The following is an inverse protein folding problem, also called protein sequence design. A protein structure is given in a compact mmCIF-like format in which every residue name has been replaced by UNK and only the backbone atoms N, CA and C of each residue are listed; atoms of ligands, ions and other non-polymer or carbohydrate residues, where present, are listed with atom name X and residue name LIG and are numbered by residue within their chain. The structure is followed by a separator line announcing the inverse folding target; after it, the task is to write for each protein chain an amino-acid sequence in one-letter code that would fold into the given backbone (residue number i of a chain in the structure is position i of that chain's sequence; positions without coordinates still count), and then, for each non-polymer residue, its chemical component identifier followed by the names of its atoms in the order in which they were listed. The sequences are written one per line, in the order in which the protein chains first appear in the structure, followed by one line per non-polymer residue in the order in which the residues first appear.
data_IF_558055914861
#
_entry.id   IF_558055914861
#
_cell.length_a   1.000
_cell.length_b   1.000
_cell.length_c   1.000
_cell.angle_alpha   90.00
_cell.angle_beta   90.00
_cell.angle_gamma   90.00
#
_symmetry.space_group_name_H-M   'P 1'
#
loop_
_entity.id
_entity.type
_entity.pdbx_description
1 polymer ?
#
# COMPACT_ATOMS: atom_id res chain seq x y z
N UNK A 1 18.50 -6.37 40.19
CA UNK A 1 17.06 -5.59 40.01
C UNK A 1 16.54 -7.25 40.53
N UNK A 2 15.68 -7.51 41.72
CA UNK A 2 15.14 -8.57 42.52
C UNK A 2 13.93 -9.12 41.99
N UNK A 3 14.34 -10.56 42.29
CA UNK A 3 13.78 -11.44 41.90
C UNK A 3 11.53 -10.94 42.57
N UNK A 4 11.82 -10.10 43.27
CA UNK A 4 10.14 -9.50 43.72
C UNK A 4 9.52 -8.53 42.33
N UNK A 5 10.88 -7.89 42.25
CA UNK A 5 10.59 -6.95 40.94
C UNK A 5 9.48 -7.48 39.46
N UNK A 6 10.46 -8.76 39.42
CA UNK A 6 10.01 -9.78 38.02
C UNK A 6 8.40 -10.43 37.96
N UNK A 7 8.07 -10.70 39.77
CA UNK A 7 7.08 -11.42 40.47
C UNK A 7 5.67 -10.71 40.00
N UNK A 8 6.07 -9.15 40.74
CA UNK A 8 4.96 -7.80 40.69
C UNK A 8 4.78 -7.75 39.07
N UNK A 9 5.83 -7.47 37.76
CA UNK A 9 5.36 -7.20 36.65
C UNK A 9 5.02 -8.48 36.03
N UNK A 10 5.57 -9.57 36.23
CA UNK A 10 4.29 -10.74 35.56
C UNK A 10 2.71 -10.64 36.44
N UNK A 11 2.59 -10.77 37.41
CA UNK A 11 1.14 -10.29 37.90
C UNK A 11 0.19 -9.38 37.04
N UNK A 12 1.00 -7.94 37.30
CA UNK A 12 0.87 -6.62 36.78
C UNK A 12 0.29 -7.03 35.22
N UNK A 13 1.13 -7.98 34.38
CA UNK A 13 1.36 -8.41 33.12
C UNK A 13 -0.07 -9.37 32.86
N UNK A 14 -0.18 -10.27 33.80
CA UNK A 14 -1.15 -11.18 33.28
C UNK A 14 -3.15 -10.18 33.54
N UNK A 15 -2.67 -9.32 34.77
CA UNK A 15 -3.70 -8.99 34.73
C UNK A 15 -4.27 -7.90 33.41
N UNK A 16 -3.44 -7.26 32.99
CA UNK A 16 -3.16 -6.39 31.77
C UNK A 16 -3.69 -7.52 30.62
N UNK A 17 -3.31 -8.38 30.53
CA UNK A 17 -3.93 -9.66 29.56
C UNK A 17 -5.19 -9.91 29.83
N UNK A 18 -5.44 -9.99 30.82
CA UNK A 18 -7.17 -10.34 30.93
C UNK A 18 -8.06 -9.29 30.78
N UNK A 19 -8.07 -8.30 31.26
CA UNK A 19 -8.47 -7.04 30.40
C UNK A 19 -8.47 -6.84 29.82
N UNK A 20 -7.91 -6.94 28.41
CA UNK A 20 -7.42 -6.77 27.01
C UNK A 20 -8.39 -7.77 26.17
N UNK A 21 -8.29 -8.87 26.85
CA UNK A 21 -8.93 -10.24 26.47
C UNK A 21 -10.33 -10.55 26.51
N UNK A 22 -10.89 -9.94 27.97
CA UNK A 22 -12.06 -9.43 28.50
C UNK A 22 -12.79 -8.90 27.25
N UNK A 23 -12.30 -7.25 26.86
CA UNK A 23 -13.00 -6.23 25.99
C UNK A 23 -12.59 -6.61 24.84
N UNK A 24 -11.92 -7.26 24.29
CA UNK A 24 -11.88 -8.20 22.90
C UNK A 24 -13.00 -8.84 23.36
N UNK A 25 -13.46 -9.94 24.03
CA UNK A 25 -14.42 -11.16 23.96
C UNK A 25 -16.05 -9.81 23.91
N UNK A 26 -16.01 -9.06 24.74
CA UNK A 26 -16.87 -8.26 24.87
C UNK A 26 -17.45 -7.80 23.52
N UNK A 27 -16.70 -6.51 23.03
CA UNK A 27 -16.46 -6.55 21.38
C UNK A 27 -17.02 -7.59 20.51
N UNK A 28 -16.72 -8.81 20.24
CA UNK A 28 -16.67 -10.08 19.79
C UNK A 28 -18.44 -10.30 20.15
N UNK A 29 -18.58 -10.36 21.09
CA UNK A 29 -19.96 -11.03 21.48
C UNK A 29 -21.34 -9.62 21.70
N UNK A 30 -20.77 -8.15 21.07
CA UNK A 30 -21.98 -7.32 20.83
C UNK A 30 -21.67 -6.71 19.84
N UNK A 31 -20.64 -7.23 18.89
CA UNK A 31 -20.01 -7.04 17.69
C UNK A 31 -20.01 -7.54 16.71
N UNK A 32 -19.96 -8.94 16.80
CA UNK A 32 -19.51 -9.57 15.78
C UNK A 32 -17.87 -9.56 15.43
N UNK A 33 -17.42 -10.27 14.22
CA UNK A 33 -16.36 -10.35 13.79
C UNK A 33 -15.64 -9.32 13.00
N UNK A 34 -16.82 -8.61 12.60
CA UNK A 34 -16.08 -7.37 11.48
C UNK A 34 -15.60 -6.47 12.62
N UNK A 35 -16.79 -5.84 14.04
CA UNK A 35 -15.57 -5.43 15.24
C UNK A 35 -14.79 -5.66 15.75
N UNK A 36 -14.50 -7.13 16.00
CA UNK A 36 -13.29 -7.46 17.00
C UNK A 36 -12.47 -7.37 16.27
N UNK A 37 -12.14 -7.92 14.84
CA UNK A 37 -10.93 -8.32 14.49
C UNK A 37 -9.45 -7.17 14.22
N UNK A 38 -9.85 -6.05 13.65
CA UNK A 38 -9.05 -4.71 14.06
C UNK A 38 -8.33 -4.70 15.54
N UNK A 39 -8.83 -4.69 16.51
CA UNK A 39 -8.37 -4.72 17.58
C UNK A 39 -7.64 -5.92 18.56
N UNK A 40 -8.47 -7.05 17.80
CA UNK A 40 -7.72 -8.35 18.31
C UNK A 40 -5.89 -7.99 17.33
N UNK A 41 -6.09 -7.48 16.45
CA UNK A 41 -5.11 -7.60 15.58
C UNK A 41 -3.77 -6.37 16.41
N UNK A 42 -4.75 -5.45 16.64
CA UNK A 42 -4.37 -4.25 17.52
C UNK A 42 -3.22 -5.08 18.63
N UNK A 43 -4.07 -5.71 19.37
CA UNK A 43 -3.64 -6.53 20.62
C UNK A 43 -2.85 -7.88 20.23
N UNK A 44 -3.08 -8.71 19.21
CA UNK A 44 -1.84 -9.47 18.52
C UNK A 44 -0.27 -8.81 18.61
N UNK A 45 -0.10 -7.43 17.74
CA UNK A 45 0.99 -6.63 17.76
C UNK A 45 1.90 -6.36 19.36
N UNK A 46 0.48 -5.63 20.00
CA UNK A 46 1.37 -6.02 21.14
C UNK A 46 1.92 -6.70 22.00
N UNK A 47 1.42 -8.31 22.27
CA UNK A 47 1.45 -9.20 22.66
C UNK A 47 1.55 -10.32 22.06
N UNK A 48 2.44 -10.31 21.11
CA UNK A 48 2.48 -11.80 20.18
C UNK A 48 2.70 -12.87 20.83
N UNK A 49 2.88 -13.33 22.35
CA UNK A 49 2.97 -14.72 22.77
C UNK A 49 1.41 -14.88 23.78
N UNK A 50 0.73 -14.04 23.47
CA UNK A 50 -0.62 -13.99 24.20
C UNK A 50 -1.15 -15.39 23.83
N UNK A 51 -0.94 -16.76 23.37
CA UNK A 51 -2.08 -17.72 23.73
C UNK A 51 -3.45 -17.82 23.53
N UNK A 52 -3.81 -16.70 24.97
CA UNK A 52 -5.32 -16.45 24.39
C UNK A 52 -5.81 -15.34 23.34
N UNK A 53 -5.34 -15.12 23.17
CA UNK A 53 -5.43 -14.18 22.00
C UNK A 53 -5.49 -15.08 20.20
N UNK A 54 -5.17 -15.51 20.57
CA UNK A 54 -4.76 -16.63 19.64
C UNK A 54 -6.17 -17.51 19.40
N UNK A 55 -6.24 -18.35 20.16
CA UNK A 55 -7.93 -18.78 20.43
C UNK A 55 -9.00 -17.87 20.13
N UNK A 56 -9.32 -16.58 20.67
CA UNK A 56 -9.80 -15.94 20.36
C UNK A 56 -10.00 -15.12 18.95
N UNK A 57 -8.85 -14.84 18.29
CA UNK A 57 -8.47 -14.68 16.42
C UNK A 57 -9.29 -16.01 16.06
N UNK A 58 -8.75 -17.24 16.27
CA UNK A 58 -9.44 -18.18 15.81
C UNK A 58 -11.17 -18.10 15.62
N UNK A 59 -11.52 -18.29 16.74
CA UNK A 59 -13.14 -18.07 16.77
C UNK A 59 -13.86 -16.84 16.14
N UNK A 60 -13.23 -15.71 16.25
CA UNK A 60 -13.93 -14.86 15.43
C UNK A 60 -13.28 -15.20 14.20
N UNK A 61 -12.35 -15.68 13.44
CA UNK A 61 -12.24 -15.73 12.03
C UNK A 61 -13.04 -17.36 11.49
N UNK A 62 -13.30 -17.77 12.41
CA UNK A 62 -14.64 -19.04 12.17
C UNK A 62 -15.78 -18.37 12.12
N UNK A 63 -16.27 -17.68 12.90
CA UNK A 63 -16.98 -16.99 12.43
C UNK A 63 -17.41 -15.74 11.83
N UNK A 64 -16.52 -15.55 10.89
CA UNK A 64 -16.19 -14.76 9.50
C UNK A 64 -16.47 -15.34 8.25
N UNK A 65 -16.16 -16.84 8.67
CA UNK A 65 -16.27 -17.60 7.54
C UNK A 65 -15.08 -18.02 6.86
N UNK A 66 -13.70 -17.88 8.00
CA UNK A 66 -12.79 -17.99 7.42
C UNK A 66 -11.88 -18.93 8.15
N UNK A 67 -12.66 -20.25 7.92
CA UNK A 67 -12.01 -21.87 9.01
C UNK A 67 -10.59 -22.12 8.31
N UNK A 68 -10.06 -22.06 7.25
CA UNK A 68 -8.36 -22.02 7.10
C UNK A 68 -7.62 -21.11 8.01
N UNK A 69 -7.53 -19.94 8.01
CA UNK A 69 -6.83 -18.79 8.74
C UNK A 69 -7.20 -19.32 10.34
N UNK A 70 -8.36 -19.70 10.78
CA UNK A 70 -8.94 -19.74 12.14
C UNK A 70 -8.03 -21.14 12.56
N UNK A 71 -7.94 -22.33 11.90
CA UNK A 71 -7.34 -23.46 11.84
C UNK A 71 -5.57 -23.09 12.50
N UNK A 72 -5.16 -22.32 11.65
CA UNK A 72 -4.04 -21.65 11.56
C UNK A 72 -3.84 -21.16 12.83
N UNK A 73 -4.23 -20.30 13.33
CA UNK A 73 -4.35 -19.50 14.63
C UNK A 73 -4.42 -20.35 15.75
N UNK A 74 -5.37 -22.02 15.77
CA UNK A 74 -5.66 -22.53 16.81
C UNK A 74 -4.50 -23.68 16.87
N UNK A 75 -3.70 -24.32 15.65
CA UNK A 75 -2.84 -24.83 15.85
C UNK A 75 -1.18 -23.84 15.99
N UNK A 76 -1.52 -22.90 15.97
CA UNK A 76 -0.30 -21.70 16.42
C UNK A 76 -0.57 -21.34 18.01
N UNK A 77 -1.50 -21.97 18.30
CA UNK A 77 -2.22 -21.60 20.01
C UNK A 77 -1.65 -23.13 20.54
N UNK A 78 -1.84 -24.23 19.89
CA UNK A 78 -1.69 -25.40 21.06
C UNK A 78 -0.24 -25.26 20.80
N UNK A 79 0.89 -24.38 20.05
CA UNK A 79 2.47 -25.09 19.73
C UNK A 79 3.18 -23.74 19.68
N UNK A 80 2.80 -22.69 20.39
CA UNK A 80 3.28 -21.26 20.25
C UNK A 80 4.90 -20.67 19.98
N UNK A 81 5.73 -21.77 20.45
CA UNK A 81 6.93 -21.92 20.01
C UNK A 81 7.37 -22.78 18.89
N UNK A 82 6.44 -23.22 18.11
CA UNK A 82 6.53 -23.90 17.30
C UNK A 82 7.07 -23.12 15.32
N UNK A 83 8.04 -23.35 15.40
CA UNK A 83 8.47 -21.81 14.00
C UNK A 83 7.77 -22.21 12.89
N UNK A 84 7.43 -23.79 12.61
CA UNK A 84 6.78 -23.85 11.49
C UNK A 84 5.26 -23.67 11.34
N UNK A 85 4.55 -23.73 12.52
CA UNK A 85 3.08 -23.08 12.48
C UNK A 85 3.22 -21.79 12.77
N UNK A 86 4.03 -21.03 13.28
CA UNK A 86 4.14 -19.71 13.23
C UNK A 86 4.45 -19.34 11.73
N UNK A 87 5.10 -19.75 11.33
CA UNK A 87 5.26 -19.57 9.69
C UNK A 87 4.27 -19.64 8.78
N UNK A 88 3.84 -20.67 8.87
CA UNK A 88 2.53 -20.68 8.10
C UNK A 88 1.10 -19.88 8.03
N UNK A 89 1.17 -19.76 9.89
CA UNK A 89 0.12 -18.37 10.17
C UNK A 89 0.43 -17.16 9.67
N UNK A 90 1.75 -16.82 9.73
CA UNK A 90 2.63 -15.58 9.38
C UNK A 90 2.02 -15.45 7.56
N UNK A 91 2.16 -16.84 6.78
CA UNK A 91 2.59 -16.80 5.63
C UNK A 91 0.63 -16.73 4.92
N UNK A 92 -0.04 -17.22 6.01
CA UNK A 92 -1.38 -16.97 5.49
C UNK A 92 -1.67 -15.48 5.29
N UNK A 93 -1.25 -14.97 6.90
CA UNK A 93 -1.60 -13.54 7.37
C UNK A 93 -1.29 -12.18 6.21
N UNK A 94 0.23 -12.93 5.52
CA UNK A 94 0.45 -12.22 4.03
C UNK A 94 -0.47 -12.02 2.90
N UNK A 95 -1.48 -13.48 2.75
CA UNK A 95 -2.37 -13.51 1.83
C UNK A 95 -3.27 -13.10 1.98
N UNK A 96 -3.76 -12.74 3.20
CA UNK A 96 -4.74 -11.82 3.64
C UNK A 96 -4.54 -10.35 3.86
N UNK A 97 -3.35 -10.02 3.46
CA UNK A 97 -2.72 -8.49 3.20
C UNK A 97 -2.73 -8.31 4.96
N UNK A 98 -2.46 -8.82 5.86
CA UNK A 98 -2.33 -8.38 7.27
C UNK A 98 -0.77 -8.43 7.35
N UNK A 99 0.32 -7.29 7.14
CA UNK A 99 1.49 -7.88 6.96
C UNK A 99 1.89 -7.47 8.00
N UNK A 100 1.54 -6.54 8.89
CA UNK A 100 1.64 -6.23 10.20
C UNK A 100 1.93 -7.52 11.38
N UNK A 101 0.89 -7.71 11.10
CA UNK A 101 0.90 -9.31 12.38
C UNK A 101 1.67 -10.47 11.85
N UNK A 102 1.53 -10.30 10.28
CA UNK A 102 2.44 -11.56 9.74
C UNK A 102 3.84 -11.05 10.35
N UNK A 103 4.53 -9.67 10.18
CA UNK A 103 6.13 -9.58 10.04
C UNK A 103 5.98 -9.68 12.07
N UNK A 104 5.78 -9.79 12.84
CA UNK A 104 5.58 -10.20 14.29
C UNK A 104 5.65 -11.93 14.28
N UNK A 105 4.61 -12.36 13.70
CA UNK A 105 4.82 -14.15 14.17
C UNK A 105 5.97 -14.70 13.51
N UNK A 106 6.52 -14.02 12.26
CA UNK A 106 7.50 -14.54 11.41
C UNK A 106 8.76 -14.04 11.87
N UNK A 107 9.09 -12.69 12.78
CA UNK A 107 10.09 -13.11 13.59
C UNK A 107 10.36 -13.82 14.82
N UNK A 108 8.94 -13.80 15.20
CA UNK A 108 9.03 -14.56 16.05
C UNK A 108 9.47 -16.31 15.91
N UNK A 109 9.08 -16.71 14.74
CA UNK A 109 9.27 -18.08 13.92
C UNK A 109 10.90 -17.98 13.68
N UNK A 110 11.53 -16.79 13.26
CA UNK A 110 13.02 -16.67 12.66
C UNK A 110 13.53 -16.85 14.15
N UNK A 111 13.34 -16.19 15.22
CA UNK A 111 14.17 -16.44 16.45
C UNK A 111 14.50 -17.82 17.53
N UNK A 112 13.29 -18.75 15.89
CA UNK A 112 13.78 -20.39 16.63
C UNK A 112 14.70 -20.80 15.44
N UNK A 113 15.07 -20.20 14.60
CA UNK A 113 15.42 -20.74 13.16
C UNK A 113 16.14 -19.65 12.79
N UNK A 114 17.45 -18.85 13.87
CA UNK A 114 18.04 -18.06 13.05
C UNK A 114 18.91 -17.89 11.40
N UNK A 115 18.92 -19.21 10.66
CA UNK A 115 19.91 -19.11 9.42
C UNK A 115 18.58 -19.37 8.80
N UNK A 116 17.14 -20.01 9.13
CA UNK A 116 16.16 -19.99 8.04
C UNK A 116 16.54 -18.87 6.72
N UNK A 117 16.59 -19.42 5.70
CA UNK A 117 16.71 -18.26 4.25
C UNK A 117 15.02 -18.37 4.19
N UNK A 118 14.07 -19.43 3.99
CA UNK A 118 12.70 -19.30 3.98
C UNK A 118 11.99 -18.11 5.10
N UNK A 119 12.22 -18.49 6.14
CA UNK A 119 11.20 -17.52 7.09
C UNK A 119 11.66 -16.03 7.48
N UNK A 120 12.88 -16.16 6.47
CA UNK A 120 13.76 -14.47 6.61
C UNK A 120 13.32 -14.03 5.68
N UNK A 121 13.24 -14.46 3.83
CA UNK A 121 12.86 -14.02 3.07
C UNK A 121 11.16 -13.61 3.22
N UNK A 122 10.43 -14.53 3.99
CA UNK A 122 8.97 -14.12 4.17
C UNK A 122 8.85 -12.76 5.39
N UNK A 123 9.58 -13.22 6.24
CA UNK A 123 9.85 -11.82 7.28
C UNK A 123 10.12 -10.73 6.65
N UNK A 124 10.82 -10.58 5.51
CA UNK A 124 11.17 -9.60 4.93
C UNK A 124 10.31 -8.96 4.00
N UNK A 125 9.59 -9.80 3.24
CA UNK A 125 8.25 -9.49 2.55
C UNK A 125 7.31 -8.89 3.73
N UNK A 126 7.30 -9.73 4.46
CA UNK A 126 6.04 -9.02 5.42
C UNK A 126 6.49 -7.32 5.71
N UNK A 127 7.40 -7.02 6.24
CA UNK A 127 8.25 -6.06 6.24
C UNK A 127 7.99 -5.28 5.46
N UNK A 128 8.44 -5.48 4.16
CA UNK A 128 8.80 -4.62 2.69
C UNK A 128 6.33 -4.51 2.96
N UNK A 129 5.80 -5.06 2.92
CA UNK A 129 4.47 -5.07 2.68
C UNK A 129 3.55 -3.88 3.74
N UNK A 130 4.47 -4.05 4.89
CA UNK A 130 3.74 -3.16 6.17
C UNK A 130 4.94 -1.69 6.40
N UNK A 131 5.66 -1.62 5.38
CA UNK A 131 6.12 -0.35 5.02
C UNK A 131 7.55 0.21 5.73
N UNK A 132 7.96 -0.96 6.04
CA UNK A 132 9.44 -1.21 6.91
C UNK A 132 10.36 -1.42 5.92
N UNK A 133 10.70 -0.65 5.19
CA UNK A 133 12.07 -0.93 4.64
C UNK A 133 13.50 -0.86 5.39
N UNK A 134 13.88 -0.07 6.51
CA UNK A 134 14.99 -0.23 7.08
C UNK A 134 14.94 -1.24 7.70
N UNK A 135 13.77 -2.08 8.17
CA UNK A 135 13.82 -3.78 8.77
C UNK A 135 14.18 -4.43 7.53
N UNK A 136 13.42 -4.55 6.35
CA UNK A 136 14.04 -5.15 5.19
C UNK A 136 15.18 -5.72 5.08
N UNK A 137 15.52 -4.46 4.79
CA UNK A 137 17.46 -4.11 4.54
C UNK A 137 18.02 -4.85 5.73
N UNK A 138 17.80 -4.93 6.98
CA UNK A 138 18.41 -5.12 8.16
C UNK A 138 18.08 -6.77 8.66
N UNK A 139 16.84 -7.03 8.10
CA UNK A 139 16.72 -8.91 8.07
C UNK A 139 17.35 -9.27 6.70
N UNK A 140 17.69 -8.61 5.92
CA UNK A 140 18.06 -9.67 4.37
C UNK A 140 19.49 -9.47 4.85
N UNK A 141 20.00 -8.52 5.18
CA UNK A 141 21.47 -8.68 5.18
C UNK A 141 22.25 -9.56 6.17
N UNK A 142 21.17 -10.54 6.77
CA UNK A 142 21.43 -11.39 7.52
C UNK A 142 20.99 -13.12 6.54
N UNK A 143 20.75 -12.93 5.44
CA UNK A 143 19.87 -13.93 4.47
C UNK A 143 21.38 -14.51 3.92
N UNK A 144 21.04 -15.94 4.17
CA UNK A 144 22.65 -16.76 3.94
C UNK A 144 22.92 -16.94 2.26
N UNK A 145 21.68 -16.88 1.66
CA UNK A 145 21.99 -16.90 0.39
C UNK A 145 21.30 -16.24 -0.36
N UNK A 146 21.70 -15.03 -0.09
CA UNK A 146 20.49 -13.80 -0.70
C UNK A 146 20.54 -13.52 -2.32
N UNK A 147 21.67 -13.92 -2.74
CA UNK A 147 22.00 -14.17 -3.95
C UNK A 147 21.14 -14.79 -5.24
N UNK A 148 20.70 -16.28 -4.27
CA UNK A 148 20.48 -17.12 -4.93
C UNK A 148 18.75 -16.89 -4.57
N UNK A 149 18.22 -15.87 -3.95
CA UNK A 149 16.91 -15.87 -3.70
C UNK A 149 16.37 -14.54 -4.25
N UNK A 150 15.83 -14.36 -5.85
CA UNK A 150 15.32 -13.60 -6.47
C UNK A 150 14.35 -12.69 -6.17
N UNK A 151 13.57 -13.48 -4.91
CA UNK A 151 12.26 -11.89 -4.40
C UNK A 151 13.20 -12.05 -3.23
N UNK A 152 13.51 -12.36 -2.27
CA UNK A 152 14.60 -11.54 -1.24
C UNK A 152 15.52 -10.72 -1.90
N UNK A 153 16.16 -11.26 -3.00
CA UNK A 153 17.14 -9.80 -3.77
C UNK A 153 16.46 -8.82 -4.10
N UNK A 154 15.21 -9.06 -4.61
CA UNK A 154 14.50 -7.53 -5.48
C UNK A 154 14.15 -6.86 -3.89
N UNK A 155 13.36 -7.89 -3.07
CA UNK A 155 13.13 -6.56 -1.79
C UNK A 155 14.16 -6.07 -1.21
N UNK A 156 15.41 -6.47 -0.89
CA UNK A 156 16.34 -6.02 -0.38
C UNK A 156 16.71 -4.49 -1.66
N UNK A 157 16.94 -4.72 -2.99
CA UNK A 157 17.28 -3.49 -3.44
C UNK A 157 16.45 -2.76 -3.96
N UNK A 158 14.65 -3.02 -3.45
CA UNK A 158 13.59 -2.05 -3.75
C UNK A 158 13.74 -1.51 -2.16
N UNK A 159 13.87 -1.70 -1.17
CA UNK A 159 13.74 -1.37 0.17
C UNK A 159 15.36 -0.51 0.28
N UNK A 160 16.44 -0.98 -0.29
CA UNK A 160 17.57 0.00 -0.46
C UNK A 160 16.91 1.35 -1.27
N UNK A 161 16.21 1.70 -2.28
CA UNK A 161 15.94 2.05 -3.09
C UNK A 161 15.06 3.26 -2.40
N UNK A 162 14.35 2.65 -1.57
CA UNK A 162 13.21 3.61 -0.82
C UNK A 162 13.76 4.44 0.42
N UNK A 163 14.65 3.71 0.71
CA UNK A 163 15.86 4.19 1.94
C UNK A 163 16.73 5.40 1.50
N UNK A 164 17.09 5.87 0.23
CA UNK A 164 18.23 6.86 -0.75
C UNK A 164 19.51 5.61 -0.70
N UNK A 165 19.58 4.74 -0.15
CA UNK A 165 21.01 3.82 -0.63
C UNK A 165 20.52 3.35 -2.12
N UNK A 166 20.90 3.85 -2.91
CA UNK A 166 21.10 4.35 -4.60
C UNK A 166 22.33 2.87 -5.07
N UNK A 167 23.14 2.74 -4.67
CA UNK A 167 24.43 2.29 -4.86
C UNK A 167 23.95 0.46 -4.11
N UNK A 168 23.67 0.69 -2.89
CA UNK A 168 22.96 -0.65 -2.35
C UNK A 168 21.77 -1.60 -3.54
N UNK A 169 21.25 -0.47 -4.19
CA UNK A 169 20.04 -0.91 -4.93
C UNK A 169 20.12 -1.35 -6.19
N UNK A 170 21.55 -0.56 -6.85
CA UNK A 170 22.49 -1.00 -8.07
C UNK A 170 23.20 -2.38 -7.98
N UNK A 171 23.68 -2.44 -7.19
CA UNK A 171 24.43 -3.49 -6.72
C UNK A 171 23.09 -5.13 -7.05
N UNK A 172 21.76 -4.72 -6.11
CA UNK A 172 20.85 -5.73 -5.93
C UNK A 172 20.82 -5.88 -7.28
N UNK A 173 20.13 -5.03 -8.15
CA UNK A 173 20.02 -4.95 -9.58
C UNK A 173 21.43 -5.94 -9.96
N UNK A 174 22.20 -5.39 -10.11
CA UNK A 174 23.54 -6.07 -10.54
C UNK A 174 23.03 -7.83 -10.61
N UNK A 175 23.26 -7.93 -9.32
CA UNK A 175 22.77 -9.67 -9.20
C UNK A 175 21.74 -10.38 -9.01
N UNK A 176 20.52 -9.67 -9.48
CA UNK A 176 19.86 -9.66 -9.91
C UNK A 176 19.67 -10.83 -11.14
N UNK A 177 19.40 -12.02 -11.12
CA UNK A 177 19.62 -13.33 -12.28
C UNK A 177 18.25 -13.80 -12.20
N UNK A 178 17.85 -14.55 -13.67
CA UNK A 178 16.93 -16.24 -13.33
C UNK A 178 15.22 -14.80 -13.38
N UNK A 179 15.13 -13.43 -12.74
CA UNK A 179 13.71 -12.69 -12.58
C UNK A 179 13.67 -11.40 -13.24
N UNK A 180 13.62 -11.88 -14.81
CA UNK A 180 13.67 -10.57 -15.43
C UNK A 180 12.58 -9.53 -15.50
N UNK A 181 11.12 -9.70 -15.08
CA UNK A 181 10.42 -8.63 -14.36
C UNK A 181 10.66 -8.01 -13.37
N UNK A 182 10.94 -8.86 -11.87
CA UNK A 182 11.44 -8.26 -11.28
C UNK A 182 12.87 -7.33 -11.49
N UNK A 183 14.08 -7.32 -12.00
CA UNK A 183 14.98 -6.80 -12.57
C UNK A 183 14.49 -5.43 -13.15
N UNK A 184 13.62 -5.86 -14.23
CA UNK A 184 13.25 -4.66 -14.73
C UNK A 184 12.05 -3.62 -14.35
N UNK A 185 11.49 -4.05 -13.34
CA UNK A 185 10.92 -3.21 -12.11
C UNK A 185 11.88 -2.30 -11.47
N UNK A 186 13.09 -3.23 -10.83
CA UNK A 186 14.10 -2.46 -10.05
C UNK A 186 14.73 -1.45 -10.90
N UNK A 187 14.90 -2.08 -12.10
CA UNK A 187 15.57 -1.01 -13.00
C UNK A 187 15.02 0.17 -13.56
N UNK A 188 14.11 0.33 -13.68
CA UNK A 188 13.32 1.50 -14.13
C UNK A 188 12.81 2.34 -12.66
N UNK A 189 12.65 1.85 -11.80
CA UNK A 189 12.34 2.46 -10.44
C UNK A 189 13.89 3.45 -10.05
N UNK A 190 14.99 2.58 -10.39
CA UNK A 190 16.18 3.29 -10.04
C UNK A 190 16.53 4.35 -11.24
N UNK A 191 16.31 3.89 -12.30
CA UNK A 191 16.44 4.76 -13.18
C UNK A 191 15.64 6.35 -13.44
N UNK A 192 14.66 6.25 -12.37
CA UNK A 192 13.51 7.63 -11.50
C UNK A 192 14.07 7.96 -10.69
N UNK A 193 14.44 7.55 -9.89
CA UNK A 193 15.33 7.98 -8.72
C UNK A 193 16.73 8.40 -8.93
N UNK A 194 17.53 7.98 -9.64
CA UNK A 194 18.75 8.43 -10.37
C UNK A 194 18.49 10.46 -11.23
N UNK A 195 17.18 10.84 -11.29
CA UNK A 195 16.92 11.52 -12.02
C UNK A 195 16.65 12.98 -10.99
N UNK A 196 16.31 12.77 -9.49
CA UNK A 196 15.82 13.46 -8.26
C UNK A 196 16.18 13.05 -6.83
N UNK A 197 16.13 13.97 -6.39
CA UNK A 197 16.47 13.66 -4.54
C UNK A 197 14.76 13.47 -4.70
N UNK A 198 14.33 12.59 -4.07
CA UNK A 198 13.41 12.01 -3.39
C UNK A 198 12.40 12.96 -2.01
N UNK A 199 12.01 14.12 -2.71
CA UNK A 199 11.39 14.84 -1.38
C UNK A 199 10.39 14.68 -0.47
N UNK A 200 8.99 14.21 -1.28
CA UNK A 200 7.87 14.22 -1.28
C UNK A 200 7.47 13.18 -1.53
N UNK A 201 5.85 12.88 -1.34
CA UNK A 201 5.40 11.81 -2.02
C UNK A 201 5.23 11.41 -2.97
N UNK A 202 5.40 13.11 -3.93
CA UNK A 202 4.96 12.79 -5.67
C UNK A 202 6.20 12.44 -5.91
N UNK A 203 7.65 12.50 -5.56
CA UNK A 203 8.41 11.95 -5.70
C UNK A 203 8.73 10.67 -5.53
N UNK A 204 8.48 10.20 -4.24
CA UNK A 204 8.45 8.59 -4.02
C UNK A 204 7.44 7.89 -4.54
N UNK A 205 5.71 7.84 -5.14
CA UNK A 205 5.08 7.76 -5.86
C UNK A 205 5.52 7.71 -7.65
N UNK A 206 6.15 8.53 -7.86
CA UNK A 206 6.94 9.17 -9.18
C UNK A 206 8.09 7.76 -9.40
N UNK A 207 9.02 7.33 -8.38
CA UNK A 207 9.59 6.31 -8.68
C UNK A 207 9.16 5.02 -8.71
N UNK A 208 8.35 4.44 -7.79
CA UNK A 208 7.80 3.80 -7.66
C UNK A 208 6.62 3.18 -8.68
N UNK A 209 6.41 4.40 -8.96
CA UNK A 209 4.77 3.73 -10.47
C UNK A 209 4.95 4.50 -11.48
N UNK A 210 5.78 5.70 -11.77
CA UNK A 210 5.87 6.50 -12.61
C UNK A 210 4.81 7.33 -12.82
N UNK A 211 3.49 7.41 -11.40
CA UNK A 211 2.88 8.00 -11.58
C UNK A 211 3.22 9.69 -11.01
N UNK A 212 2.33 10.36 -10.69
CA UNK A 212 1.95 11.78 -10.22
C UNK A 212 1.08 11.91 -9.31
N UNK A 213 1.19 12.41 -8.37
CA UNK A 213 0.53 13.17 -7.35
C UNK A 213 0.17 14.91 -7.27
N UNK A 214 -1.10 15.07 -7.23
CA UNK A 214 -1.10 16.36 -7.79
C UNK A 214 -0.59 17.63 -6.66
N UNK A 215 -1.83 17.40 -5.60
CA UNK A 215 -1.34 17.87 -3.73
C UNK A 215 -0.09 17.55 -2.90
N UNK A 216 0.98 17.84 -3.26
CA UNK A 216 2.49 17.05 -1.84
C UNK A 216 2.67 18.05 -0.95
N UNK A 217 1.97 19.34 -1.25
CA UNK A 217 2.35 20.59 -0.05
C UNK A 217 1.73 19.87 0.88
N UNK A 218 1.03 19.14 1.16
CA UNK A 218 0.22 18.54 2.76
C UNK A 218 1.56 18.05 3.95
N UNK A 219 0.63 17.98 4.98
CA UNK A 219 1.55 17.44 6.11
C UNK A 219 2.10 16.31 5.56
N UNK A 220 3.02 15.67 6.04
CA UNK A 220 3.97 14.59 6.16
C UNK A 220 4.47 14.39 4.13
N UNK A 221 4.67 15.72 3.74
CA UNK A 221 4.62 15.90 2.39
C UNK A 221 3.27 15.41 1.24
N UNK A 222 2.43 15.88 1.76
CA UNK A 222 1.15 15.36 1.17
C UNK A 222 0.25 14.41 1.51
N UNK A 223 0.49 13.67 2.55
CA UNK A 223 0.37 12.49 3.54
C UNK A 223 -0.74 13.19 4.40
N UNK A 224 -1.81 13.14 4.32
CA UNK A 224 -3.01 13.31 5.13
C UNK A 224 -3.61 13.20 6.02
N UNK A 225 -3.87 12.85 7.08
CA UNK A 225 -4.92 11.91 8.09
C UNK A 225 -5.82 11.57 7.72
N UNK A 226 -6.22 13.24 7.86
CA UNK A 226 -8.11 13.41 7.61
C UNK A 226 -7.86 15.01 6.34
N UNK A 227 -8.40 14.33 5.21
CA UNK A 227 -8.76 15.31 4.25
C UNK A 227 -9.88 15.77 4.06
N UNK A 228 -10.63 17.11 4.29
CA UNK A 228 -11.98 17.55 4.04
C UNK A 228 -11.11 18.30 2.01
N UNK A 229 -12.25 17.48 1.23
CA UNK A 229 -12.11 17.95 -0.35
C UNK A 229 -13.29 18.78 -0.70
N UNK A 230 -12.64 19.90 -0.48
CA UNK A 230 -14.25 20.74 -1.45
C UNK A 230 -14.00 21.14 -2.46
N UNK A 231 -15.15 22.28 -2.99
CA UNK A 231 -14.82 22.34 -4.67
C UNK A 231 -13.84 23.49 -5.39
N UNK A 232 -12.96 24.00 -4.43
CA UNK A 232 -11.97 24.33 -4.59
C UNK A 232 -10.88 23.79 -4.94
N UNK A 233 -10.54 22.85 -4.02
CA UNK A 233 -9.44 22.11 -4.16
C UNK A 233 -9.57 21.16 -5.71
N UNK A 234 -11.00 20.70 -5.86
CA UNK A 234 -11.14 19.90 -6.99
C UNK A 234 -11.04 20.17 -8.04
N UNK A 235 -11.73 21.96 -8.23
CA UNK A 235 -10.95 22.74 -9.09
C UNK A 235 -9.65 22.64 -9.77
N UNK A 236 -8.66 23.03 -8.36
CA UNK A 236 -7.12 23.22 -8.56
C UNK A 236 -6.94 21.66 -9.19
N UNK A 237 -6.97 20.62 -8.75
CA UNK A 237 -6.97 19.61 -9.24
C UNK A 237 -7.49 18.79 -10.53
N UNK A 238 -8.16 19.19 -10.85
CA UNK A 238 -8.77 19.51 -12.14
C UNK A 238 -8.42 20.04 -13.60
N UNK A 239 -7.87 21.49 -13.19
CA UNK A 239 -7.02 21.90 -13.79
C UNK A 239 -5.28 20.71 -13.88
N UNK A 240 -5.02 20.99 -12.82
CA UNK A 240 -3.74 20.21 -12.60
C UNK A 240 -3.75 18.76 -14.08
N UNK A 241 -4.90 17.79 -13.51
CA UNK A 241 -4.71 16.91 -14.29
C UNK A 241 -5.40 16.75 -15.80
N UNK A 242 -6.20 18.31 -16.19
CA UNK A 242 -6.57 18.61 -17.50
C UNK A 242 -4.94 18.69 -18.01
N UNK A 243 -3.85 19.33 -17.79
CA UNK A 243 -2.74 20.01 -18.12
C UNK A 243 -1.84 18.45 -18.02
N UNK A 244 -1.81 17.66 -17.38
CA UNK A 244 -1.24 16.25 -17.45
C UNK A 244 -1.80 15.29 -18.55
N UNK A 245 -2.73 15.26 -18.06
CA UNK A 245 -3.67 13.99 -19.57
C UNK A 245 -3.55 14.51 -20.79
N UNK A 246 -3.52 16.22 -20.91
CA UNK A 246 -2.60 16.65 -22.27
C UNK A 246 -0.96 16.45 -22.70
N UNK A 247 -1.02 16.34 -22.21
CA UNK A 247 0.76 16.25 -22.04
C UNK A 247 0.76 14.76 -21.80
N UNK A 248 0.17 13.46 -21.79
CA UNK A 248 0.81 11.93 -21.21
C UNK A 248 -0.48 11.45 -22.07
N UNK A 249 -1.75 11.57 -22.93
CA UNK A 249 -2.91 10.98 -23.30
C UNK A 249 -3.06 11.82 -24.70
N UNK A 250 -2.73 10.92 -25.39
CA UNK A 250 -2.74 11.15 -27.39
C UNK A 250 -4.54 11.29 -27.65
N UNK A 251 -5.12 12.51 -28.49
CA UNK A 251 -6.37 12.67 -28.90
C UNK A 251 -6.66 11.63 -30.22
N UNK A 252 -7.92 10.67 -30.12
CA UNK A 252 -8.95 11.41 -29.26
C UNK A 252 -9.11 11.03 -27.88
N UNK A 253 -9.30 11.70 -26.56
CA UNK A 253 -9.11 11.74 -25.37
C UNK A 253 -10.59 10.97 -24.61
N UNK A 254 -10.59 9.35 -24.01
CA UNK A 254 -12.06 9.16 -23.88
C UNK A 254 -12.14 8.81 -22.28
N UNK A 255 -12.97 9.75 -21.42
CA UNK A 255 -13.17 9.06 -19.89
C UNK A 255 -14.22 8.55 -20.29
N UNK A 256 -14.35 7.46 -19.11
CA UNK A 256 -15.33 6.18 -18.59
C UNK A 256 -16.12 7.05 -17.75
N UNK A 257 -17.32 6.99 -17.55
CA UNK A 257 -18.59 6.87 -16.86
C UNK A 257 -18.49 5.60 -15.76
N UNK A 258 -17.83 5.17 -15.13
CA UNK A 258 -17.94 3.97 -14.13
C UNK A 258 -18.73 3.66 -13.85
N UNK A 259 -19.68 4.39 -13.68
CA UNK A 259 -20.94 4.48 -12.90
C UNK A 259 -22.39 5.65 -13.50
N UNK A 260 -23.85 5.43 -13.44
CA UNK A 260 -24.49 6.95 -13.43
C UNK A 260 -23.78 7.67 -12.19
N UNK A 261 -23.86 7.41 -10.97
CA UNK A 261 -23.29 8.36 -9.67
C UNK A 261 -21.89 8.79 -9.99
N UNK A 262 -21.25 8.10 -11.00
CA UNK A 262 -19.76 8.84 -11.57
C UNK A 262 -19.99 9.87 -12.41
N UNK A 263 -20.91 9.93 -12.72
CA UNK A 263 -20.74 10.73 -14.32
C UNK A 263 -20.88 12.28 -14.00
N UNK A 264 -20.84 13.13 -13.45
CA UNK A 264 -20.57 14.33 -12.71
C UNK A 264 -19.08 14.43 -12.92
N UNK A 265 -18.26 13.04 -12.24
CA UNK A 265 -17.01 13.45 -12.15
C UNK A 265 -16.13 12.81 -13.66
N UNK A 266 -15.95 12.13 -14.14
CA UNK A 266 -16.11 11.40 -15.31
C UNK A 266 -16.56 13.31 -16.98
N UNK A 267 -17.11 13.75 -16.48
CA UNK A 267 -17.63 15.11 -17.07
C UNK A 267 -16.77 16.15 -16.98
N UNK A 268 -16.63 16.40 -15.64
CA UNK A 268 -15.81 17.57 -15.26
C UNK A 268 -14.10 16.94 -15.79
N UNK A 269 -13.98 15.78 -15.63
CA UNK A 269 -12.19 15.44 -16.46
C UNK A 269 -12.37 15.15 -17.84
N UNK A 270 -13.33 14.91 -18.44
CA UNK A 270 -13.71 14.94 -19.86
C UNK A 270 -13.25 16.95 -19.87
N UNK A 271 -13.98 17.80 -19.41
CA UNK A 271 -14.00 18.90 -19.67
C UNK A 271 -12.14 19.53 -19.75
N UNK A 272 -11.52 19.28 -18.43
CA UNK A 272 -10.81 19.54 -18.11
C UNK A 272 -9.45 18.75 -18.98
N UNK A 273 -9.69 18.09 -19.41
CA UNK A 273 -8.86 17.57 -20.29
C UNK A 273 -9.15 17.30 -22.58
N UNK A 274 -10.39 18.16 -22.37
CA UNK A 274 -10.76 18.62 -23.99
C UNK A 274 -11.35 16.99 -24.52
N UNK A 275 -11.62 16.28 -23.53
CA UNK A 275 -11.68 14.67 -24.17
C UNK A 275 -13.83 14.79 -24.14
N UNK A 276 -14.06 13.41 -23.97
CA UNK A 276 -15.21 13.24 -24.26
C UNK A 276 -16.26 11.91 -23.60
N UNK A 277 -17.21 12.13 -22.61
CA UNK A 277 -17.15 11.01 -21.96
C UNK A 277 -17.89 9.79 -22.45
N UNK A 278 -17.55 8.88 -22.48
CA UNK A 278 -18.11 7.90 -23.08
C UNK A 278 -19.54 7.35 -22.11
N UNK A 279 -20.53 6.41 -22.97
CA UNK A 279 -21.56 6.02 -22.18
C UNK A 279 -21.57 4.97 -21.26
N UNK A 280 -21.62 4.78 -20.15
CA UNK A 280 -21.60 3.76 -19.32
C UNK A 280 -21.96 1.93 -20.02
N UNK A 281 -21.28 1.80 -20.27
CA UNK A 281 -21.41 -0.02 -20.86
C UNK A 281 -20.97 0.26 -22.28
N UNK A 282 -20.45 1.41 -22.63
CA UNK A 282 -19.41 1.18 -23.84
C UNK A 282 -18.03 0.23 -24.13
N UNK A 283 -17.85 -0.48 -24.78
CA UNK A 283 -16.64 -1.06 -24.86
C UNK A 283 -15.29 0.30 -24.52
N UNK A 284 -14.37 0.43 -23.75
CA UNK A 284 -13.46 1.49 -23.29
C UNK A 284 -12.13 1.35 -24.80
N UNK A 285 -11.88 2.24 -25.15
CA UNK A 285 -11.15 2.48 -26.37
C UNK A 285 -9.37 1.82 -25.44
N UNK A 286 -8.67 1.63 -25.80
CA UNK A 286 -6.98 1.70 -25.33
C UNK A 286 -6.53 3.07 -25.10
N UNK A 287 -5.71 3.41 -24.12
CA UNK A 287 -5.70 4.43 -23.44
C UNK A 287 -6.94 5.48 -22.50
N UNK A 288 -7.82 5.02 -22.57
CA UNK A 288 -9.04 5.55 -22.14
C UNK A 288 -9.01 5.76 -20.01
N UNK A 289 -9.75 6.90 -20.11
CA UNK A 289 -9.16 7.55 -19.20
C UNK A 289 -10.20 7.16 -18.10
N UNK A 290 -10.30 6.82 -16.89
CA UNK A 290 -11.13 6.13 -16.02
C UNK A 290 -10.76 6.78 -14.44
N UNK A 291 -11.78 7.80 -13.92
CA UNK A 291 -11.94 8.61 -13.21
C UNK A 291 -12.23 8.33 -11.64
N UNK A 292 -11.82 8.35 -11.04
CA UNK A 292 -12.46 8.07 -9.59
C UNK A 292 -12.32 8.59 -8.60
N UNK A 293 -13.08 8.56 -7.61
CA UNK A 293 -12.91 9.41 -6.31
C UNK A 293 -12.08 9.12 -5.54
N UNK A 294 -12.37 8.04 -5.00
CA UNK A 294 -11.32 7.17 -4.12
C UNK A 294 -10.56 6.20 -5.09
N UNK A 295 -9.39 5.90 -5.06
CA UNK A 295 -8.89 4.62 -5.75
C UNK A 295 -8.82 3.18 -5.07
N UNK A 296 -9.97 3.20 -3.93
CA UNK A 296 -10.59 2.14 -3.69
C UNK A 296 -11.45 1.61 -4.25
N UNK A 297 -12.16 2.31 -5.36
CA UNK A 297 -12.99 2.01 -6.22
C UNK A 297 -12.01 0.93 -7.77
N UNK A 298 -11.20 1.03 -7.41
CA UNK A 298 -10.71 0.27 -8.60
C UNK A 298 -10.67 -1.32 -8.46
N UNK A 299 -10.87 -1.74 -7.30
CA UNK A 299 -11.56 -3.23 -6.91
C UNK A 299 -12.58 -3.58 -7.44
N UNK A 300 -13.60 -2.28 -7.73
CA UNK A 300 -14.74 -2.76 -8.39
C UNK A 300 -14.96 -2.42 -9.35
N UNK A 301 -13.95 -2.07 -10.32
CA UNK A 301 -13.95 -2.07 -11.63
C UNK A 301 -13.96 -3.33 -12.40
N UNK A 302 -14.93 -3.66 -12.89
CA UNK A 302 -15.12 -4.77 -14.47
C UNK A 302 -13.71 -5.03 -15.17
N UNK A 303 -12.83 -6.51 -15.24
CA UNK A 303 -12.07 -6.86 -15.86
C UNK A 303 -11.78 -6.68 -17.40
N UNK A 304 -13.03 -5.68 -18.31
CA UNK A 304 -13.42 -5.64 -19.31
C UNK A 304 -12.45 -4.01 -19.58
N UNK A 305 -11.34 -3.08 -18.54
CA UNK A 305 -10.78 -2.37 -18.71
C UNK A 305 -9.61 -2.83 -19.62
N UNK A 306 -9.36 -1.94 -20.52
CA UNK A 306 -7.94 -2.14 -21.18
C UNK A 306 -6.49 -2.17 -20.22
N UNK A 307 -5.70 -3.15 -20.38
CA UNK A 307 -4.25 -3.20 -19.62
C UNK A 307 -3.87 -1.85 -19.49
N UNK A 308 -3.86 -1.15 -20.53
CA UNK A 308 -3.38 0.42 -20.38
C UNK A 308 -4.11 1.56 -20.25
N UNK A 309 -5.57 1.35 -19.92
CA UNK A 309 -6.07 1.96 -19.39
C UNK A 309 -5.74 3.12 -18.13
N UNK A 310 -5.84 4.82 -18.41
CA UNK A 310 -5.21 5.75 -17.53
C UNK A 310 -6.09 5.84 -16.44
N UNK A 311 -6.10 4.81 -15.11
CA UNK A 311 -6.54 5.24 -13.94
C UNK A 311 -6.55 6.60 -13.44
N UNK A 312 -6.98 7.36 -13.05
CA UNK A 312 -7.05 8.57 -12.18
C UNK A 312 -8.23 8.61 -10.97
N UNK A 313 -7.37 9.07 -9.65
CA UNK A 313 -8.38 8.69 -8.49
C UNK A 313 -8.23 10.23 -7.21
N UNK A 314 -9.08 10.99 -7.30
CA UNK A 314 -9.28 12.18 -6.27
C UNK A 314 -8.49 12.20 -4.88
N UNK A 315 -8.69 10.90 -4.45
CA UNK A 315 -7.87 10.12 -3.14
C UNK A 315 -7.09 9.16 -3.36
N UNK A 316 -6.09 8.51 -2.54
CA UNK A 316 -5.64 7.10 -2.40
C UNK A 316 -5.27 7.24 -1.13
N UNK A 317 -5.53 6.23 0.13
CA UNK A 317 -5.21 5.95 1.17
C UNK A 317 -3.95 5.39 1.50
N UNK A 318 -3.20 6.05 2.26
CA UNK A 318 -1.86 5.87 2.56
C UNK A 318 -1.78 4.38 3.52
N UNK A 319 -1.51 3.38 3.09
CA UNK A 319 -1.11 1.92 3.55
C UNK A 319 -1.88 1.45 3.08
N UNK A 320 -2.51 1.57 1.87
CA UNK A 320 -3.96 0.66 1.14
C UNK A 320 -2.65 -0.16 -0.44
N UNK A 321 -3.41 -1.29 -0.25
CA UNK A 321 -2.78 -2.08 -1.27
C UNK A 321 -3.59 -1.87 -2.38
N UNK A 322 -3.75 -2.16 -3.52
CA UNK A 322 -4.31 -2.12 -4.65
C UNK A 322 -4.17 -2.90 -5.47
N UNK A 323 -5.22 -3.36 -6.65
CA UNK A 323 -4.83 -4.37 -7.58
C UNK A 323 -4.30 -3.52 -8.98
N UNK A 324 -4.86 -2.43 -9.60
CA UNK A 324 -4.16 -1.43 -10.40
C UNK A 324 -3.90 0.11 -9.60
N UNK A 325 -2.32 0.21 -9.67
CA UNK A 325 -2.18 1.68 -9.20
C UNK A 325 -2.43 2.70 -9.97
N UNK A 326 -3.57 4.40 -9.54
CA UNK A 326 -4.23 5.16 -10.50
C UNK A 326 -2.56 5.69 -10.70
N UNK A 327 -2.29 5.85 -11.73
CA UNK A 327 -1.50 7.07 -12.79
C UNK A 327 -1.32 8.24 -12.15
N UNK A 328 -2.77 8.78 -12.05
CA UNK A 328 -2.86 10.21 -11.28
C UNK A 328 -4.09 10.11 -10.03
N UNK A 329 -3.13 10.64 -8.71
CA UNK A 329 -3.79 10.57 -7.75
C UNK A 329 -3.58 12.12 -7.23
N UNK A 330 -4.60 12.86 -6.92
CA UNK A 330 -4.85 14.01 -5.71
C UNK A 330 -4.21 14.05 -4.80
N UNK A 331 -4.25 13.56 -3.92
CA UNK A 331 -3.98 13.34 -2.72
C UNK A 331 -3.80 12.00 -2.15
N UNK A 332 -2.95 12.12 -1.06
CA UNK A 332 -2.98 10.77 -0.35
C UNK A 332 -3.48 11.00 1.01
N UNK A 333 -5.00 10.11 1.64
CA UNK A 333 -5.77 10.60 2.82
C UNK A 333 -6.09 9.37 3.43
N UNK A 334 -6.19 9.18 4.79
CA UNK A 334 -6.48 8.25 5.30
C UNK A 334 -7.89 7.91 5.27
N UNK A 335 -8.38 9.46 5.87
CA UNK A 335 -9.81 9.83 6.19
C UNK A 335 -9.89 10.45 4.97
N UNK A 336 -10.61 10.59 3.63
CA UNK A 336 -11.44 11.44 2.93
C UNK A 336 -12.87 11.99 2.94
N UNK A 337 -12.89 13.40 2.99
CA UNK A 337 -14.50 13.85 3.37
C UNK A 337 -14.81 14.63 2.13
N UNK A 338 -15.77 14.37 1.76
CA UNK A 338 -16.42 14.95 0.29
C UNK A 338 -17.14 15.99 0.21
N UNK A 339 -17.25 17.39 0.35
CA UNK A 339 -17.74 18.38 0.42
C UNK A 339 -18.91 18.13 -0.82
N UNK A 340 -20.15 18.80 -0.73
CA UNK A 340 -20.89 19.03 -1.64
C UNK A 340 -20.48 19.99 -2.47
N UNK A 341 -21.34 19.51 -4.26
CA UNK A 341 -20.91 20.44 -5.03
C UNK A 341 -19.54 20.41 -5.63
N UNK A 342 -18.86 19.15 -5.27
CA UNK A 342 -17.40 19.36 -5.62
C UNK A 342 -16.86 19.69 -6.96
N UNK A 343 -17.80 20.10 -7.80
CA UNK A 343 -17.24 20.23 -9.79
C UNK A 343 -17.77 21.88 -9.44
N UNK A 344 -18.21 22.12 -9.13
CA UNK A 344 -19.31 23.30 -8.69
C UNK A 344 -17.99 24.89 -8.82
N UNK A 345 -16.61 24.42 -8.48
CA UNK A 345 -15.63 25.16 -8.20
C UNK A 345 -14.94 26.50 -9.05
N UNK A 346 -14.58 27.35 -8.86
CA UNK A 346 -13.89 28.81 -9.01
C UNK A 346 -12.93 28.36 -10.23
N UNK A 347 -12.78 28.77 -11.34
CA UNK A 347 -11.53 28.03 -12.22
C UNK A 347 -10.54 28.30 -11.97
N UNK A 348 -9.86 27.39 -11.88
CA UNK A 348 -8.29 27.15 -11.31
C UNK A 348 -7.64 26.97 -12.63
N UNK A 349 -6.04 27.34 -12.71
CA UNK A 349 -5.16 27.28 -13.49
C UNK A 349 -4.13 26.28 -13.66
N UNK A 350 -3.29 25.65 -13.67
CA UNK A 350 -2.33 24.32 -13.73
C UNK A 350 -1.13 24.74 -12.73
N UNK A 351 -0.87 24.34 -11.53
CA UNK A 351 -0.06 24.67 -10.91
C UNK A 351 1.45 24.97 -11.84
N UNK A 352 2.58 25.62 -11.48
CA UNK A 352 3.45 25.90 -11.81
C UNK A 352 4.52 24.94 -11.84
N UNK A 353 4.90 25.09 -10.33
CA UNK A 353 5.19 23.82 -9.39
C UNK A 353 5.35 22.31 -9.95
N UNK A 354 3.48 21.82 -9.99
CA UNK A 354 3.83 20.50 -10.89
C UNK A 354 3.82 20.51 -12.46
N UNK A 355 3.62 21.38 -13.42
CA UNK A 355 4.53 21.64 -14.45
C UNK A 355 5.59 21.27 -14.50
N UNK A 356 6.87 22.24 -13.51
CA UNK A 356 8.31 22.39 -13.95
C UNK A 356 8.61 20.45 -13.33
N UNK A 357 7.77 20.05 -12.24
CA UNK A 357 8.17 18.50 -11.66
C UNK A 357 8.20 17.81 -12.65
N UNK A 358 7.03 17.65 -13.29
CA UNK A 358 6.12 16.73 -14.73
C UNK A 358 7.68 17.33 -15.53
N UNK A 359 7.41 18.30 -16.42
CA UNK A 359 8.18 18.63 -17.75
C UNK A 359 10.02 17.87 -17.11
N UNK A 360 10.75 17.85 -15.65
CA UNK A 360 11.78 17.40 -15.61
C UNK A 360 11.91 16.09 -15.80
N UNK A 361 10.73 15.14 -15.60
CA UNK A 361 10.42 13.78 -15.26
C UNK A 361 10.20 13.30 -16.51
N UNK A 362 9.04 13.92 -17.37
CA UNK A 362 8.40 13.62 -18.89
C UNK A 362 9.28 11.87 -19.31
N UNK A 363 10.81 12.69 -19.41
CA UNK A 363 11.32 11.32 -20.04
C UNK A 363 11.56 10.26 -19.67
N UNK A 364 11.22 9.72 -18.61
CA UNK A 364 11.28 8.77 -17.83
C UNK A 364 10.15 7.97 -17.34
N UNK A 365 8.87 8.45 -17.92
CA UNK A 365 7.80 7.94 -18.08
C UNK A 365 7.93 6.64 -18.95
N UNK A 366 6.84 5.25 -18.50
CA UNK A 366 7.51 4.35 -19.53
C UNK A 366 6.31 4.73 -21.01
N UNK A 367 7.49 4.42 -22.09
CA UNK A 367 7.16 5.27 -23.30
C UNK A 367 5.56 4.67 -23.91
N UNK A 368 5.23 3.68 -23.84
CA UNK A 368 4.01 2.91 -24.18
C UNK A 368 3.80 1.58 -23.38
N UNK A 369 3.88 1.64 -21.99
CA UNK A 369 4.19 0.32 -20.84
C UNK A 369 2.92 0.34 -20.08
N UNK A 370 2.71 -0.89 -19.54
CA UNK A 370 1.59 -1.07 -18.40
C UNK A 370 1.88 -0.40 -17.33
N UNK A 371 1.23 0.29 -16.74
CA UNK A 371 1.27 0.73 -15.94
C UNK A 371 1.53 -0.53 -14.23
N UNK A 372 2.23 0.12 -13.33
CA UNK A 372 2.42 -1.41 -12.34
C UNK A 372 1.12 -0.92 -11.74
N UNK A 373 0.88 -2.10 -11.61
CA UNK A 373 -0.52 -3.13 -11.10
C UNK A 373 -0.84 -2.50 -9.41
N UNK A 374 0.29 -3.10 -8.77
CA UNK A 374 0.19 -2.69 -7.40
C UNK A 374 0.41 -1.62 -7.18
N UNK A 375 -0.12 -0.54 -6.50
CA UNK A 375 0.32 0.47 -5.64
C UNK A 375 -0.26 0.18 -4.58
N UNK A 376 1.19 0.23 -3.45
CA UNK A 376 1.11 0.48 -2.36
C UNK A 376 1.85 1.31 -1.76
N UNK A 377 1.56 2.21 -1.00
CA UNK A 377 1.55 3.56 -0.89
C UNK A 377 1.80 3.48 1.11
N UNK A 378 3.71 3.58 1.64
CA UNK A 378 3.50 3.60 3.22
C UNK A 378 3.00 4.41 3.54
N UNK A 379 2.35 3.93 5.18
CA UNK A 379 1.59 4.65 6.13
C UNK A 379 2.77 5.60 6.63
N UNK A 380 3.78 4.70 7.11
CA UNK A 380 4.80 5.53 7.53
C UNK A 380 5.71 6.71 6.84
N UNK A 381 6.46 7.43 7.19
CA UNK A 381 6.96 8.70 6.18
C UNK A 381 7.98 8.00 5.41
N UNK A 382 7.62 7.92 4.30
CA UNK A 382 8.94 7.49 3.34
C UNK A 382 10.17 8.34 3.63
N UNK A 383 11.26 8.06 3.62
CA UNK A 383 12.65 8.70 4.28
C UNK A 383 12.77 9.73 4.06
N UNK A 384 13.64 10.89 4.49
CA UNK A 384 13.89 12.13 4.01
C UNK A 384 15.17 12.07 3.02
#
# INVERSE_FOLDING_TARGET
MGWLGNIFGSRKRREQRAEVLARLTDLYEGGGAERAWEPIVEALRADPEDEQLFHLAGQVLRSAGEPITAELFDRAADAPHDPQRLFELGSELLTREQPEVAAVLLERALAFVPFDAVVRSELALAQARAGRPDMVIATLALHPCLGDDPGALFEFGWASLLTGDLEAAAGALGELHGAPSLRRKLQHALARAEHGEMEDARDYYFVEHAGAVLDAGGPLGGRYRTLEVDAARVAQWLADLGWLLEATVQRPRHVVAVSEARWALADAVARACGGAVLPTGATPPSRAIVPLLDAAEVESLDDGLPDDAVIVALTLEHGRSLSRAPAIVGAFARDARYGAALFDGPKATPSAELRAWFEARRALLPPRGPRVRAAWVPDAPLPR
#
